data_IF_859389046501
#
_entry.id   IF_859389046501
#
_cell.length_a   1.000
_cell.length_b   1.000
_cell.length_c   1.000
_cell.angle_alpha   90.00
_cell.angle_beta   90.00
_cell.angle_gamma   90.00
#
_symmetry.space_group_name_H-M   'P 1'
#
loop_
_entity.id
_entity.type
_entity.pdbx_description
1 polymer ?
#
# COMPACT_ATOMS: atom_id res chain seq x y z
N UNK A 1 2.21 2.02 -15.00
CA UNK A 1 1.22 1.16 -14.26
C UNK A 1 2.73 0.93 -12.96
N UNK A 2 2.13 1.73 -11.98
CA UNK A 2 3.12 2.04 -10.37
C UNK A 2 2.88 0.93 -9.20
N UNK A 3 3.60 -0.14 -9.44
CA UNK A 3 3.63 -1.69 -8.42
C UNK A 3 4.81 -1.13 -7.77
N UNK A 4 4.63 -0.44 -6.09
CA UNK A 4 6.00 0.14 -5.77
C UNK A 4 6.23 -1.53 -4.68
N UNK A 5 6.60 -2.22 -5.16
CA UNK A 5 7.66 -3.46 -4.21
C UNK A 5 8.11 -2.21 -2.79
N UNK A 6 6.96 -2.76 -2.10
CA UNK A 6 7.44 -1.69 -0.61
C UNK A 6 7.68 -3.34 0.81
N UNK A 7 9.15 -3.19 0.81
CA UNK A 7 9.16 -4.03 2.26
C UNK A 7 9.52 -2.88 3.33
N UNK A 8 8.63 -3.04 4.07
CA UNK A 8 8.66 -2.54 5.60
C UNK A 8 8.60 -1.32 5.60
N UNK A 9 8.11 -0.26 4.42
CA UNK A 9 7.75 0.93 4.79
C UNK A 9 9.04 1.99 3.58
N UNK A 10 9.91 0.94 3.34
CA UNK A 10 10.81 1.54 2.43
C UNK A 10 10.47 1.56 0.93
N UNK A 11 10.42 2.17 -0.37
CA UNK A 11 10.36 2.51 -1.64
C UNK A 11 11.78 1.58 -2.24
N UNK A 12 11.26 0.59 -2.98
CA UNK A 12 12.79 -0.49 -3.24
C UNK A 12 12.99 0.05 -4.85
N UNK A 13 11.95 0.31 -5.79
CA UNK A 13 11.34 0.96 -7.11
C UNK A 13 10.63 2.22 -6.59
N UNK A 14 10.75 3.27 -6.98
CA UNK A 14 9.75 4.81 -7.49
C UNK A 14 9.78 5.52 -8.48
N UNK A 15 9.28 5.74 -9.25
CA UNK A 15 9.27 6.60 -10.34
C UNK A 15 9.16 8.13 -10.15
N UNK A 16 8.84 8.35 -8.78
CA UNK A 16 8.24 9.39 -8.24
C UNK A 16 9.49 9.92 -7.17
N UNK A 17 10.18 11.14 -6.87
CA UNK A 17 11.15 11.76 -6.38
C UNK A 17 11.51 11.05 -4.59
N UNK A 18 12.37 10.70 -4.38
CA UNK A 18 12.62 9.98 -3.17
C UNK A 18 12.00 10.36 -1.91
N UNK A 19 12.25 11.70 -1.42
CA UNK A 19 11.69 12.23 -0.11
C UNK A 19 10.00 11.77 -0.27
N UNK A 20 9.68 12.29 -1.14
CA UNK A 20 7.58 11.80 -1.47
C UNK A 20 7.56 10.39 -1.36
N UNK A 21 8.15 9.90 -1.98
CA UNK A 21 7.69 8.39 -1.98
C UNK A 21 8.17 7.33 -0.52
N UNK A 22 8.91 7.97 0.34
CA UNK A 22 9.07 7.76 1.70
C UNK A 22 7.88 8.02 2.14
N UNK A 23 7.31 9.26 2.35
CA UNK A 23 6.76 10.19 2.82
C UNK A 23 5.04 9.32 2.23
N UNK A 24 4.66 9.06 1.07
CA UNK A 24 3.87 8.02 0.70
C UNK A 24 3.64 7.07 1.20
N UNK A 25 5.22 6.38 0.93
CA UNK A 25 5.27 4.95 1.98
C UNK A 25 4.53 4.21 3.14
N UNK A 26 5.18 5.89 4.09
CA UNK A 26 4.63 5.88 5.40
C UNK A 26 2.89 5.66 5.51
N UNK A 27 2.36 6.22 4.96
CA UNK A 27 0.94 6.88 4.90
C UNK A 27 0.26 5.62 4.58
N UNK A 28 0.44 5.01 3.21
CA UNK A 28 -0.21 3.82 2.63
C UNK A 28 -0.07 2.60 3.83
N UNK A 29 1.55 2.07 4.29
CA UNK A 29 1.67 1.28 5.21
C UNK A 29 0.53 1.54 6.67
N UNK A 30 0.38 2.41 7.30
CA UNK A 30 -0.68 2.98 7.98
C UNK A 30 -2.06 2.44 7.69
N UNK A 31 -2.38 2.58 6.44
CA UNK A 31 -3.29 2.37 5.67
C UNK A 31 -3.79 0.91 5.57
N UNK A 32 -2.88 -0.09 4.92
CA UNK A 32 -2.91 -1.55 4.89
C UNK A 32 -2.96 -2.21 6.32
N UNK A 33 -2.44 -1.59 7.68
CA UNK A 33 -2.59 -2.02 8.93
C UNK A 33 -4.00 -1.91 9.11
N UNK A 34 -4.38 -0.93 9.36
CA UNK A 34 -5.81 -0.29 9.36
C UNK A 34 -7.16 -1.38 8.53
N UNK A 35 -6.48 -1.79 7.07
CA UNK A 35 -7.39 -1.87 5.99
C UNK A 35 -7.79 -3.49 6.46
N UNK A 36 -6.25 -4.11 6.60
CA UNK A 36 -6.25 -5.44 7.14
C UNK A 36 -6.91 -5.99 8.43
N UNK A 37 -6.98 -5.10 9.63
CA UNK A 37 -7.64 -5.19 10.97
C UNK A 37 -9.00 -5.28 10.39
N UNK A 38 -9.27 -4.32 9.33
CA UNK A 38 -10.71 -3.84 8.96
C UNK A 38 -11.72 -5.01 8.15
N UNK A 39 -10.65 -5.57 7.74
CA UNK A 39 -11.20 -6.67 6.64
C UNK A 39 -11.08 -8.07 7.77
N UNK A 40 -9.84 -8.36 8.59
CA UNK A 40 -10.00 -9.47 9.03
C UNK A 40 -11.41 -9.07 10.98
N UNK A 41 -11.74 -8.28 10.81
CA UNK A 41 -12.79 -7.57 11.63
C UNK A 41 -13.95 -8.30 11.12
N UNK A 42 -14.07 -8.08 9.27
CA UNK A 42 -15.19 -8.71 8.93
C UNK A 42 -15.41 -9.57 8.64
N UNK A 43 -14.73 -10.34 8.43
CA UNK A 43 -14.23 -11.98 7.85
C UNK A 43 -12.39 -12.21 8.51
N UNK A 44 -12.45 -12.75 9.70
CA UNK A 44 -10.82 -13.31 10.03
C UNK A 44 -10.26 -14.33 9.03
N UNK A 45 -11.17 -15.04 8.06
CA UNK A 45 -10.60 -15.96 6.90
C UNK A 45 -10.20 -15.43 5.77
N UNK A 46 -10.16 -14.04 5.46
CA UNK A 46 -9.80 -13.21 4.07
C UNK A 46 -8.56 -12.58 4.24
N UNK A 47 -7.72 -12.84 3.69
CA UNK A 47 -6.62 -11.86 3.53
C UNK A 47 -6.48 -10.78 2.08
N UNK A 48 -6.27 -9.78 3.08
CA UNK A 48 -6.28 -8.58 1.88
C UNK A 48 -4.88 -8.68 1.00
N UNK A 49 -5.59 -9.17 -0.26
CA UNK A 49 -4.49 -9.81 -1.34
C UNK A 49 -4.14 -8.58 -2.24
N UNK A 50 -5.12 -7.18 -2.13
CA UNK A 50 -4.77 -6.36 -3.26
C UNK A 50 -5.14 -4.88 -2.87
N UNK A 51 -5.02 -4.01 -2.84
CA UNK A 51 -5.45 -2.86 -2.32
C UNK A 51 -5.23 -1.53 -3.34
N UNK A 52 -6.00 -1.21 -4.38
CA UNK A 52 -6.13 -0.76 -5.48
C UNK A 52 -6.99 0.92 -4.27
N UNK A 53 -6.06 2.06 -4.83
CA UNK A 53 -6.16 3.24 -4.29
C UNK A 53 -6.57 3.86 -5.73
N UNK A 54 -7.82 4.88 -6.23
CA UNK A 54 -7.91 5.55 -7.12
C UNK A 54 -8.36 6.56 -7.14
N UNK A 55 -7.16 7.54 -6.94
CA UNK A 55 -7.08 9.22 -7.29
C UNK A 55 -7.35 10.38 -8.43
N UNK A 56 -8.28 11.09 -8.76
CA UNK A 56 -8.26 12.05 -9.85
C UNK A 56 -6.80 12.23 -10.67
N UNK A 57 -5.72 12.15 -9.67
CA UNK A 57 -4.35 12.56 -10.05
C UNK A 57 -3.52 11.55 -9.74
N UNK A 58 -3.43 10.23 -9.47
CA UNK A 58 -2.63 9.32 -8.86
C UNK A 58 -3.40 7.95 -8.94
N UNK A 59 -3.28 6.95 -9.49
CA UNK A 59 -3.49 5.55 -8.89
C UNK A 59 -2.31 5.01 -8.32
N UNK A 60 -2.73 4.72 -7.05
CA UNK A 60 -1.77 3.59 -6.14
C UNK A 60 -2.62 2.49 -5.85
N UNK A 61 -1.57 1.26 -6.69
CA UNK A 61 -1.73 0.03 -6.67
C UNK A 61 -1.14 -0.89 -5.56
N UNK A 62 -1.35 -0.98 -4.37
CA UNK A 62 -0.38 -2.30 -3.43
C UNK A 62 -0.43 -3.27 -3.29
N UNK A 63 0.31 -4.62 -3.29
CA UNK A 63 0.10 -5.83 -2.76
C UNK A 63 0.99 -6.48 -1.66
N UNK A 64 0.51 -6.47 -0.59
CA UNK A 64 1.14 -7.28 0.29
C UNK A 64 1.98 -8.56 -0.50
N UNK A 65 3.11 -8.39 -0.90
CA UNK A 65 3.71 -9.60 -1.13
C UNK A 65 4.05 -10.69 -0.22
N UNK A 66 3.86 -11.42 -0.04
CA UNK A 66 4.32 -12.46 0.89
C UNK A 66 5.79 -13.09 0.26
#
# INVERSE_FOLDING_TARGET
MLTFPVIAGIPIRTTMENSLAVHHCALIQNLMIKARAAVRDLDPTNDLTFLRLRSKKNEIMVAPRE
#
